data_IF_107739706285
#
_entry.id   IF_107739706285
#
_cell.length_a   1.000
_cell.length_b   1.000
_cell.length_c   1.000
_cell.angle_alpha   90.00
_cell.angle_beta   90.00
_cell.angle_gamma   90.00
#
_symmetry.space_group_name_H-M   'P 1'
#
loop_
_entity.id
_entity.type
_entity.pdbx_description
1 polymer ?
#
# COMPACT_ATOMS: atom_id res chain seq x y z
N UNK A 1 7.31 18.34 -4.77
CA UNK A 1 5.79 17.55 -5.88
C UNK A 1 6.37 18.12 -7.13
N UNK A 2 7.62 16.64 -7.64
CA UNK A 2 8.87 17.45 -9.02
C UNK A 2 8.65 15.94 -9.88
N UNK A 3 7.14 15.02 -9.80
CA UNK A 3 7.45 13.66 -10.44
C UNK A 3 6.23 13.90 -12.13
N UNK A 4 5.46 14.57 -11.97
CA UNK A 4 4.35 14.25 -12.87
C UNK A 4 4.42 14.77 -14.23
N UNK A 5 5.14 16.19 -14.28
CA UNK A 5 5.47 16.60 -15.93
C UNK A 5 5.84 16.03 -17.16
N UNK A 6 6.74 14.51 -16.66
CA UNK A 6 6.93 13.80 -18.08
C UNK A 6 6.32 12.79 -18.53
N UNK A 7 5.15 12.54 -17.82
CA UNK A 7 3.91 11.88 -18.62
C UNK A 7 2.77 12.14 -19.91
N UNK A 8 2.42 14.01 -19.41
CA UNK A 8 1.65 14.20 -20.24
C UNK A 8 2.27 14.85 -21.46
N UNK A 9 3.82 15.04 -21.93
CA UNK A 9 4.67 15.01 -22.88
C UNK A 9 4.70 13.44 -23.55
N UNK A 10 4.48 13.26 -23.47
CA UNK A 10 5.01 11.55 -24.04
C UNK A 10 2.97 11.40 -24.59
N UNK A 11 1.73 11.85 -23.91
CA UNK A 11 0.79 11.20 -24.61
C UNK A 11 0.43 12.19 -25.49
N UNK A 12 0.63 13.26 -25.45
CA UNK A 12 0.70 14.52 -26.62
C UNK A 12 1.89 14.16 -27.55
N UNK A 13 2.98 13.41 -27.86
CA UNK A 13 3.56 12.71 -28.35
C UNK A 13 3.20 11.52 -29.21
N UNK A 14 2.06 10.81 -28.62
CA UNK A 14 1.80 9.64 -29.25
C UNK A 14 0.27 10.27 -30.21
N UNK A 15 -0.32 11.33 -29.40
CA UNK A 15 -1.60 11.93 -30.47
C UNK A 15 -1.18 12.50 -31.35
N UNK A 16 0.19 12.81 -31.46
CA UNK A 16 0.47 13.80 -32.67
C UNK A 16 0.63 12.64 -33.62
N UNK A 17 1.28 11.51 -33.42
CA UNK A 17 1.76 10.74 -34.17
C UNK A 17 0.23 9.43 -34.75
N UNK A 18 -0.81 9.76 -34.02
CA UNK A 18 -2.02 9.04 -34.52
C UNK A 18 -2.26 10.48 -35.46
N UNK A 19 -2.79 11.52 -35.11
CA UNK A 19 -2.93 12.21 -36.02
C UNK A 19 -2.16 12.40 -37.33
N UNK A 20 -1.11 12.61 -37.09
CA UNK A 20 -0.16 12.48 -38.94
C UNK A 20 -0.80 10.89 -39.54
N UNK A 21 -0.33 9.75 -38.85
CA UNK A 21 -1.33 8.94 -39.56
C UNK A 21 -2.27 8.63 -39.88
N UNK A 22 -3.38 9.37 -39.69
CA UNK A 22 -4.74 9.80 -40.32
C UNK A 22 -4.87 10.60 -41.03
N UNK A 23 -3.92 11.56 -41.09
CA UNK A 23 -3.65 12.56 -42.27
C UNK A 23 -3.15 11.95 -43.59
N UNK A 24 -2.07 10.69 -43.27
CA UNK A 24 -1.01 9.77 -44.22
C UNK A 24 -2.31 8.80 -44.61
N UNK A 25 -3.17 8.08 -44.20
CA UNK A 25 -4.04 7.49 -44.76
C UNK A 25 -5.34 8.04 -45.31
N UNK A 26 -5.44 9.26 -45.16
CA UNK A 26 -6.14 10.35 -46.08
C UNK A 26 -5.81 10.61 -47.36
N UNK A 27 -4.71 11.25 -47.41
CA UNK A 27 -3.49 11.40 -48.63
C UNK A 27 -3.15 10.48 -49.26
N UNK A 28 -3.32 9.10 -48.74
CA UNK A 28 -3.16 7.87 -49.41
C UNK A 28 -4.14 7.55 -50.70
N UNK A 29 -5.39 7.70 -50.10
CA UNK A 29 -6.49 7.53 -50.54
C UNK A 29 -6.89 8.22 -51.52
N UNK A 30 -6.93 9.76 -51.29
CA UNK A 30 -6.64 10.49 -52.35
C UNK A 30 -5.62 10.63 -53.88
N UNK A 31 -4.48 10.12 -53.46
CA UNK A 31 -3.52 9.75 -54.06
C UNK A 31 -4.17 8.70 -55.19
N UNK A 32 -4.74 7.49 -54.52
CA UNK A 32 -4.89 6.20 -55.32
C UNK A 32 -6.21 6.43 -56.14
N UNK A 33 -7.18 7.29 -55.96
CA UNK A 33 -8.59 7.44 -56.47
C UNK A 33 -7.95 8.80 -57.69
N UNK A 34 -7.34 9.70 -57.68
CA UNK A 34 -6.15 10.58 -58.39
C UNK A 34 -5.32 9.47 -59.59
N UNK A 35 -4.80 8.55 -58.98
CA UNK A 35 -4.17 7.44 -60.26
C UNK A 35 -4.97 7.15 -61.05
N UNK A 36 -6.24 6.23 -60.17
CA UNK A 36 -7.41 5.41 -60.97
C UNK A 36 -7.84 6.57 -62.38
N UNK A 37 -8.15 7.82 -61.50
CA UNK A 37 -8.86 8.35 -62.52
C UNK A 37 -8.04 8.97 -63.65
N UNK A 38 -6.78 9.68 -63.46
CA UNK A 38 -5.42 9.49 -64.35
C UNK A 38 -5.34 8.23 -65.23
N UNK A 39 -5.25 7.55 -64.62
CA UNK A 39 -4.96 5.93 -65.77
C UNK A 39 -6.46 5.71 -66.61
N UNK A 40 -7.38 5.42 -66.10
CA UNK A 40 -8.84 5.45 -66.93
C UNK A 40 -8.57 7.05 -68.16
N UNK A 41 -8.16 8.24 -68.04
CA UNK A 41 -8.06 9.01 -69.01
C UNK A 41 -7.21 8.68 -69.54
N UNK A 42 -6.28 8.27 -69.41
CA UNK A 42 -5.25 7.71 -70.75
C UNK A 42 -5.74 6.40 -71.36
N UNK A 43 -6.29 5.44 -70.91
CA UNK A 43 -6.65 4.69 -71.58
C UNK A 43 -8.16 4.53 -72.48
N UNK A 44 -9.39 6.18 -71.85
CA UNK A 44 -9.86 6.31 -73.04
C UNK A 44 -9.22 7.29 -73.98
N UNK A 45 -8.07 7.87 -73.60
CA UNK A 45 -7.42 8.41 -74.58
C UNK A 45 -7.07 7.98 -75.40
N UNK A 46 -6.23 6.74 -75.38
CA UNK A 46 -5.72 5.92 -76.33
C UNK A 46 -6.24 4.65 -77.15
N UNK A 47 -7.72 4.32 -76.40
CA UNK A 47 -8.60 4.16 -77.30
C UNK A 47 -9.29 5.33 -78.48
N UNK A 48 -9.73 6.29 -77.90
CA UNK A 48 -9.78 6.96 -79.07
C UNK A 48 -8.67 7.58 -80.16
N UNK A 49 -7.60 7.05 -80.08
CA UNK A 49 -5.95 7.49 -80.91
C UNK A 49 -6.29 6.04 -81.61
N UNK A 50 -6.23 4.92 -80.75
CA UNK A 50 -6.30 3.64 -81.49
C UNK A 50 -7.60 3.84 -83.00
N UNK A 51 -8.77 3.90 -82.51
CA UNK A 51 -9.73 4.23 -83.43
C UNK A 51 -9.97 5.35 -84.36
N UNK A 52 -9.17 6.67 -84.28
CA UNK A 52 -8.69 7.17 -85.16
C UNK A 52 -7.91 6.92 -86.65
N UNK A 53 -7.13 5.81 -85.92
CA UNK A 53 -5.49 5.48 -86.50
C UNK A 53 -5.82 4.02 -87.41
N UNK A 54 -6.81 3.40 -87.03
CA UNK A 54 -7.73 2.28 -87.61
C UNK A 54 -8.68 2.89 -88.99
N UNK A 55 -9.41 4.00 -88.73
CA UNK A 55 -10.34 4.27 -89.38
C UNK A 55 -9.23 5.27 -90.46
N UNK A 56 -8.02 5.70 -90.48
CA UNK A 56 -7.39 6.62 -91.07
C UNK A 56 -6.51 5.24 -92.15
N UNK A 57 -6.10 4.09 -91.50
CA UNK A 57 -5.86 3.12 -92.02
C UNK A 57 -6.74 2.42 -93.05
N UNK A 58 -8.15 2.05 -92.21
CA UNK A 58 -8.85 1.76 -93.72
C UNK A 58 -9.48 2.77 -94.93
N UNK A 59 -9.19 4.25 -94.73
CA UNK A 59 -9.22 4.93 -95.97
C UNK A 59 -8.19 4.91 -96.72
N UNK A 60 -7.28 4.55 -96.32
CA UNK A 60 -5.76 4.62 -96.96
C UNK A 60 -5.91 3.09 -97.67
N UNK A 61 -6.20 2.37 -97.09
CA UNK A 61 -6.53 1.09 -98.19
C UNK A 61 -7.50 1.23 -99.06
N UNK A 62 -8.60 1.73 -98.72
CA UNK A 62 -9.47 2.00 -99.35
C UNK A 62 -8.99 3.00 -100.95
N UNK A 63 -8.00 3.95 -100.68
CA UNK A 63 -7.67 4.90 -101.91
C UNK A 63 -6.34 3.97 -102.76
N UNK A 64 -6.03 3.19 -101.92
CA UNK A 64 -5.00 2.02 -102.96
C UNK A 64 -5.97 0.91 -103.53
N UNK A 65 -7.66 0.30 -103.44
CA UNK A 65 -8.07 -0.04 -103.94
C UNK A 65 -8.39 0.71 -105.26
N UNK A 66 -8.78 1.80 -105.14
CA UNK A 66 -9.25 3.03 -106.25
C UNK A 66 -8.33 3.44 -107.12
N UNK A 67 -7.02 3.60 -106.61
CA UNK A 67 -5.89 3.72 -107.47
C UNK A 67 -5.30 2.85 -108.35
N UNK A 68 -5.59 1.55 -107.76
CA UNK A 68 -5.46 0.13 -108.93
C UNK A 68 -6.23 0.05 -109.87
N UNK A 69 -7.70 0.41 -109.85
CA UNK A 69 -8.54 0.20 -110.45
C UNK A 69 -8.67 1.50 -112.08
N UNK A 70 -7.72 2.48 -111.65
CA UNK A 70 -7.53 3.51 -112.99
C UNK A 70 -5.70 2.93 -113.36
N UNK A 71 -5.29 2.24 -113.48
CA UNK A 71 -3.62 1.75 -113.56
C UNK A 71 -3.61 1.50 -115.06
N UNK A 72 -3.75 2.71 -116.01
CA UNK A 72 -3.39 2.42 -117.81
C UNK A 72 -2.31 2.97 -117.33
N UNK A 73 -1.82 4.06 -117.22
CA UNK A 73 -0.16 5.15 -117.67
C UNK A 73 0.94 5.66 -116.23
N UNK A 74 1.72 5.29 -116.75
CA UNK A 74 2.94 5.34 -116.01
C UNK A 74 3.14 6.70 -115.09
N UNK A 75 2.51 8.12 -114.83
CA UNK A 75 1.85 8.68 -113.92
C UNK A 75 0.91 7.99 -112.85
N UNK A 76 -0.42 7.20 -112.75
CA UNK A 76 -0.74 6.37 -112.40
C UNK A 76 -0.11 5.06 -111.96
N UNK A 77 0.73 4.96 -112.31
CA UNK A 77 1.80 3.49 -112.02
C UNK A 77 2.40 4.19 -110.22
N UNK A 78 2.83 5.63 -110.49
CA UNK A 78 3.26 6.16 -109.57
C UNK A 78 2.49 6.97 -108.42
N UNK A 79 1.20 6.98 -109.00
CA UNK A 79 0.28 6.98 -107.92
C UNK A 79 0.05 6.30 -106.95
N UNK A 80 -0.04 4.92 -108.16
CA UNK A 80 -0.94 3.71 -107.12
C UNK A 80 0.72 3.07 -105.91
N UNK A 81 1.81 3.28 -106.32
CA UNK A 81 3.30 3.51 -105.33
C UNK A 81 3.12 4.20 -104.77
N UNK A 82 2.86 5.04 -104.30
CA UNK A 82 2.79 6.59 -103.32
C UNK A 82 1.59 6.18 -102.05
N UNK A 83 0.29 5.41 -103.14
CA UNK A 83 -0.29 5.31 -102.22
C UNK A 83 -0.75 4.12 -101.50
N UNK A 84 0.15 2.97 -101.73
CA UNK A 84 0.18 1.89 -101.31
C UNK A 84 1.55 2.42 -99.72
N UNK A 85 2.66 2.83 -100.32
CA UNK A 85 3.35 3.70 -98.86
C UNK A 85 2.79 4.16 -98.32
N UNK A 86 1.87 5.15 -98.39
CA UNK A 86 0.84 5.95 -97.43
C UNK A 86 -0.04 4.76 -97.00
N UNK A 87 -0.70 3.74 -97.39
CA UNK A 87 -1.37 2.44 -96.14
C UNK A 87 -0.34 2.28 -95.35
N UNK A 88 0.81 1.84 -96.12
CA UNK A 88 1.90 0.76 -95.18
C UNK A 88 2.00 1.72 -94.49
N UNK A 89 2.37 3.09 -93.99
CA UNK A 89 2.52 3.84 -93.03
C UNK A 89 1.10 3.98 -92.14
N UNK A 90 0.25 4.29 -92.55
CA UNK A 90 -1.21 3.96 -91.61
C UNK A 90 -1.90 3.13 -90.89
N UNK A 91 -0.93 1.85 -91.36
CA UNK A 91 -1.33 0.74 -91.57
C UNK A 91 -0.03 0.25 -89.76
N UNK A 92 0.86 0.35 -89.75
CA UNK A 92 1.64 1.01 -88.62
C UNK A 92 1.05 1.88 -87.60
N UNK A 93 0.85 2.79 -88.15
CA UNK A 93 0.38 3.38 -87.24
C UNK A 93 -0.59 3.50 -86.46
N UNK A 94 -1.88 2.18 -86.90
CA UNK A 94 -3.01 1.70 -86.29
C UNK A 94 -2.63 0.58 -85.67
N UNK A 95 -1.67 -0.21 -85.81
CA UNK A 95 -0.84 -1.38 -84.50
C UNK A 95 -0.51 -0.72 -83.65
N UNK A 96 0.41 0.56 -83.84
CA UNK A 96 1.25 1.18 -82.62
C UNK A 96 -0.09 1.66 -81.86
N UNK A 97 -0.88 2.32 -82.17
CA UNK A 97 -1.96 3.05 -81.38
C UNK A 97 -3.21 1.60 -81.04
N UNK A 98 -3.36 0.53 -81.28
CA UNK A 98 -3.67 -0.61 -80.96
C UNK A 98 -3.55 -1.07 -79.65
N UNK A 99 -1.80 -0.93 -79.61
CA UNK A 99 -1.05 -1.77 -78.89
C UNK A 99 -0.43 -0.97 -77.40
N UNK A 100 -0.55 0.73 -77.66
CA UNK A 100 -0.77 1.60 -76.80
C UNK A 100 -1.94 1.85 -75.74
N UNK A 101 -3.27 1.41 -76.81
CA UNK A 101 -4.69 1.39 -75.72
C UNK A 101 -4.47 0.28 -75.22
N UNK A 102 -3.62 -1.15 -75.46
CA UNK A 102 -4.09 -2.45 -74.96
C UNK A 102 -3.05 -1.91 -73.29
N UNK A 103 -1.83 -1.53 -73.64
CA UNK A 103 -0.84 -1.48 -72.56
C UNK A 103 -1.54 -0.44 -71.47
N UNK A 104 -2.56 0.99 -71.76
CA UNK A 104 -2.96 1.80 -71.54
C UNK A 104 -4.63 0.87 -70.53
N UNK A 105 -5.13 0.03 -71.06
CA UNK A 105 -6.03 -0.88 -70.10
C UNK A 105 -5.33 -1.95 -69.25
N UNK A 106 -4.38 -2.22 -69.84
CA UNK A 106 -3.80 -3.53 -68.50
C UNK A 106 -3.45 -2.72 -67.56
N UNK A 107 -2.53 -1.40 -67.82
CA UNK A 107 -2.26 -0.21 -66.69
C UNK A 107 -3.58 0.10 -65.66
N UNK A 108 -4.57 0.18 -66.08
CA UNK A 108 -5.96 0.42 -65.41
C UNK A 108 -6.45 -0.89 -64.69
N UNK A 109 -6.79 -1.41 -65.49
CA UNK A 109 -6.85 -3.05 -64.76
C UNK A 109 -5.79 -3.12 -63.72
N UNK A 110 -4.71 -3.29 -63.62
CA UNK A 110 -3.28 -3.38 -62.40
C UNK A 110 -4.04 -2.74 -61.16
N UNK A 111 -4.13 -1.34 -61.63
CA UNK A 111 -4.51 -0.22 -60.82
C UNK A 111 -5.34 -0.24 -60.00
N UNK A 112 -6.77 -0.91 -60.42
CA UNK A 112 -8.44 -1.23 -60.10
C UNK A 112 -8.18 -2.29 -59.16
N UNK A 113 -7.54 -3.11 -59.94
CA UNK A 113 -6.88 -4.79 -58.57
C UNK A 113 -6.13 -4.11 -57.31
N UNK A 114 -5.26 -3.25 -57.38
CA UNK A 114 -4.96 -3.18 -56.37
C UNK A 114 -5.55 -2.54 -55.33
N UNK A 115 -6.22 -1.16 -55.71
CA UNK A 115 -6.93 -0.94 -54.91
C UNK A 115 -8.41 -1.48 -54.25
N UNK A 116 -8.49 -2.52 -55.05
CA UNK A 116 -9.15 -3.46 -54.49
C UNK A 116 -8.75 -4.25 -53.28
N UNK A 117 -7.20 -4.61 -53.98
CA UNK A 117 -6.28 -5.50 -52.74
C UNK A 117 -6.35 -4.54 -51.25
N UNK A 118 -5.85 -3.35 -51.26
CA UNK A 118 -5.51 -2.30 -50.40
C UNK A 118 -6.86 -1.90 -49.35
N UNK A 119 -8.48 -2.06 -50.34
CA UNK A 119 -9.35 -1.84 -49.51
C UNK A 119 -9.68 -2.59 -48.76
N UNK A 120 -9.46 -4.06 -49.32
CA UNK A 120 -9.17 -5.47 -48.20
C UNK A 120 -8.66 -5.32 -47.20
N UNK A 121 -7.25 -5.07 -47.76
CA UNK A 121 -5.85 -5.14 -46.56
C UNK A 121 -6.20 -3.65 -45.52
N UNK A 122 -6.56 -3.12 -45.65
CA UNK A 122 -7.40 -1.93 -44.71
C UNK A 122 -8.75 -2.50 -44.17
N UNK A 123 -9.50 -3.15 -44.12
CA UNK A 123 -10.57 -3.64 -43.59
C UNK A 123 -9.98 -4.39 -42.39
N UNK A 124 -9.05 -5.65 -42.91
CA UNK A 124 -8.09 -6.75 -42.10
C UNK A 124 -7.58 -6.17 -40.79
N UNK A 125 -7.10 -4.86 -41.48
CA UNK A 125 -5.96 -4.38 -40.51
C UNK A 125 -7.02 -3.31 -39.70
N UNK A 126 -7.68 -2.93 -40.26
CA UNK A 126 -9.19 -2.24 -38.68
C UNK A 126 -9.95 -3.37 -38.29
N UNK A 127 -10.18 -4.13 -38.68
CA UNK A 127 -10.41 -5.40 -37.41
C UNK A 127 -9.44 -5.72 -36.47
N UNK A 128 -8.46 -6.02 -36.87
CA UNK A 128 -7.32 -6.49 -35.64
C UNK A 128 -6.94 -5.25 -35.07
N UNK A 129 -6.79 -3.74 -35.34
CA UNK A 129 -7.13 -2.99 -35.03
C UNK A 129 -7.57 -2.94 -33.13
N UNK A 130 -9.20 -2.87 -33.60
CA UNK A 130 -10.06 -3.16 -32.44
C UNK A 130 -9.86 -4.15 -32.01
N UNK A 131 -9.37 -5.67 -32.56
CA UNK A 131 -9.39 -6.96 -31.42
C UNK A 131 -8.20 -6.59 -30.57
N UNK A 132 -6.86 -6.06 -30.86
CA UNK A 132 -6.18 -5.50 -30.15
C UNK A 132 -6.08 -4.48 -29.16
N UNK A 133 -6.61 -3.65 -29.36
CA UNK A 133 -7.55 -2.70 -28.04
C UNK A 133 -8.30 -3.29 -27.29
N UNK A 134 -9.16 -3.98 -27.44
CA UNK A 134 -10.36 -4.57 -27.06
C UNK A 134 -9.21 -5.42 -25.84
N UNK A 135 -8.08 -6.51 -26.44
CA UNK A 135 -7.52 -7.08 -25.72
C UNK A 135 -6.41 -6.64 -25.10
N UNK A 136 -5.90 -5.19 -25.10
CA UNK A 136 -5.61 -4.10 -24.13
C UNK A 136 -6.18 -4.17 -22.66
N UNK A 137 -7.55 -2.99 -23.35
CA UNK A 137 -8.37 -2.48 -22.66
C UNK A 137 -8.67 -3.80 -21.07
N UNK A 138 -8.80 -4.84 -21.76
CA UNK A 138 -8.81 -6.04 -21.12
C UNK A 138 -7.67 -6.59 -19.59
N UNK A 139 -6.43 -6.75 -20.31
CA UNK A 139 -5.49 -6.73 -19.13
C UNK A 139 -5.08 -5.72 -18.69
N UNK A 140 -5.40 -4.29 -19.05
CA UNK A 140 -5.25 -3.38 -17.75
C UNK A 140 -6.29 -3.18 -17.26
N UNK A 141 -7.21 -3.60 -17.09
CA UNK A 141 -9.01 -3.83 -16.15
C UNK A 141 -8.25 -5.25 -15.47
N UNK A 142 -7.65 -6.21 -15.72
CA UNK A 142 -7.37 -7.43 -15.11
C UNK A 142 -5.88 -7.20 -13.91
N UNK A 143 -4.78 -6.27 -14.40
CA UNK A 143 -3.92 -5.56 -13.80
C UNK A 143 -4.05 -4.38 -12.92
N UNK A 144 -5.15 -3.49 -12.67
CA UNK A 144 -5.87 -2.63 -12.41
C UNK A 144 -6.53 -3.21 -10.72
N UNK A 145 -7.21 -4.81 -11.75
CA UNK A 145 -7.86 -5.50 -10.68
C UNK A 145 -7.00 -6.23 -9.77
N UNK A 146 -5.98 -6.65 -10.23
CA UNK A 146 -4.89 -7.46 -9.06
C UNK A 146 -3.82 -6.54 -8.51
N UNK A 147 -3.47 -5.64 -8.94
CA UNK A 147 -2.87 -4.34 -7.97
C UNK A 147 -3.89 -3.68 -6.92
N UNK A 148 -5.27 -3.94 -7.36
CA UNK A 148 -6.10 -3.13 -6.25
C UNK A 148 -6.29 -4.05 -5.11
N UNK A 149 -6.16 -5.47 -4.99
CA UNK A 149 -6.50 -6.84 -4.58
C UNK A 149 -5.11 -6.66 -3.86
N UNK A 150 -3.66 -6.40 -3.94
CA UNK A 150 -2.58 -6.24 -3.56
C UNK A 150 -2.43 -5.42 -2.91
N UNK A 151 -2.81 -4.01 -2.97
CA UNK A 151 -2.56 -2.91 -1.99
C UNK A 151 -3.73 -3.27 -0.69
N UNK A 152 -4.84 -3.61 -0.87
CA UNK A 152 -5.92 -3.99 0.23
C UNK A 152 -5.39 -4.77 1.02
N UNK A 153 -4.68 -6.12 0.85
CA UNK A 153 -3.74 -6.81 1.75
C UNK A 153 -2.82 -5.96 2.40
N UNK A 154 -1.78 -5.30 1.89
CA UNK A 154 -1.42 -4.63 2.38
C UNK A 154 -1.65 -3.71 3.38
N UNK A 155 -2.95 -2.97 3.03
CA UNK A 155 -3.33 -2.30 4.14
C UNK A 155 -4.07 -2.99 5.70
N UNK A 156 -4.79 -4.21 5.28
CA UNK A 156 -4.49 -5.16 6.03
C UNK A 156 -3.74 -5.68 7.22
N UNK A 157 -2.57 -5.87 6.45
CA UNK A 157 -1.29 -6.19 7.29
C UNK A 157 -0.91 -4.69 8.20
N UNK A 158 -0.88 -3.66 7.08
CA UNK A 158 -0.36 -2.80 8.55
C UNK A 158 -1.59 -2.24 9.35
N UNK A 159 -2.42 -2.27 9.43
CA UNK A 159 -3.67 -2.05 10.34
C UNK A 159 -3.37 -3.16 11.56
N UNK A 160 -3.34 -4.38 11.17
CA UNK A 160 -2.83 -5.62 11.96
C UNK A 160 -1.45 -5.08 12.46
N UNK A 161 -0.48 -4.61 12.17
CA UNK A 161 0.50 -4.26 12.78
C UNK A 161 0.86 -3.33 13.54
N UNK A 162 0.09 -2.33 13.46
CA UNK A 162 -0.07 -1.01 13.71
C UNK A 162 -1.09 -1.53 15.17
N UNK A 163 -2.32 -2.35 15.12
CA UNK A 163 -3.20 -2.50 16.51
C UNK A 163 -2.44 -3.87 17.00
N UNK A 164 -1.27 -4.20 17.04
CA UNK A 164 0.15 -4.40 17.41
C UNK A 164 0.87 -4.16 18.36
N UNK A 165 1.17 -3.24 17.84
CA UNK A 165 2.37 -1.53 18.14
C UNK A 165 1.27 -1.01 19.71
N UNK A 166 0.07 -0.40 19.25
CA UNK A 166 -0.78 -0.24 20.10
C UNK A 166 -1.10 -1.28 21.63
N UNK A 167 -1.64 -2.27 21.18
CA UNK A 167 -1.76 -3.32 22.31
C UNK A 167 -0.23 -3.20 23.46
N UNK A 168 0.99 -3.50 22.74
CA UNK A 168 1.95 -3.57 23.28
C UNK A 168 2.46 -2.15 24.16
N UNK A 169 2.45 -0.89 23.72
CA UNK A 169 1.94 0.33 24.46
C UNK A 169 1.64 0.56 25.32
N UNK A 170 0.60 0.25 25.45
CA UNK A 170 -0.81 -0.03 26.66
C UNK A 170 -0.04 -1.21 27.50
N UNK A 171 0.43 -2.43 26.91
CA UNK A 171 0.98 -2.81 28.15
C UNK A 171 2.35 -2.53 28.81
N UNK A 172 2.82 -1.39 28.54
CA UNK A 172 4.03 -0.80 28.87
C UNK A 172 4.15 0.55 29.42
N UNK A 173 2.55 1.18 29.26
CA UNK A 173 2.05 1.84 30.19
C UNK A 173 1.54 1.49 31.54
N UNK A 174 0.48 0.25 31.26
CA UNK A 174 0.06 -0.29 32.77
C UNK A 174 1.13 -0.96 33.76
N UNK A 175 2.38 -1.47 33.28
CA UNK A 175 3.42 -1.90 33.54
C UNK A 175 4.33 -0.64 33.88
N UNK A 176 3.98 0.44 33.28
CA UNK A 176 5.02 1.48 34.25
C UNK A 176 3.78 2.34 35.41
N UNK A 177 2.59 2.38 35.08
CA UNK A 177 1.75 2.74 36.88
C UNK A 177 1.86 1.72 37.48
N UNK A 178 2.04 0.15 37.30
CA UNK A 178 2.33 -0.38 38.62
C UNK A 178 3.61 0.07 39.12
N UNK A 179 4.16 0.30 38.53
CA UNK A 179 5.94 0.38 39.24
C UNK A 179 5.96 1.74 40.06
N UNK A 180 5.22 2.69 39.35
CA UNK A 180 5.17 3.76 40.30
C UNK A 180 4.19 4.03 41.57
N UNK A 181 2.87 2.91 41.35
CA UNK A 181 2.02 2.57 42.05
C UNK A 181 3.05 2.27 43.80
N UNK A 182 4.11 1.24 43.15
CA UNK A 182 4.36 0.16 44.04
C UNK A 182 5.87 1.24 44.81
N UNK A 183 6.45 2.29 43.78
CA UNK A 183 7.02 3.27 44.39
C UNK A 183 6.49 3.82 45.52
N UNK A 184 5.50 4.65 45.23
CA UNK A 184 4.76 5.40 46.06
C UNK A 184 4.29 5.04 47.41
N UNK A 185 3.63 3.65 47.31
CA UNK A 185 3.64 2.69 48.43
C UNK A 185 5.12 2.77 49.19
N UNK A 186 5.91 2.70 48.79
CA UNK A 186 7.18 2.05 49.41
C UNK A 186 7.56 3.66 50.33
N UNK A 187 6.99 4.70 48.80
CA UNK A 187 7.67 6.15 50.09
C UNK A 187 7.18 6.43 51.20
N UNK A 188 5.28 6.13 51.12
CA UNK A 188 4.22 6.35 52.08
C UNK A 188 5.19 5.37 53.41
N UNK A 189 5.25 4.21 53.26
CA UNK A 189 5.66 2.84 54.20
C UNK A 189 6.93 3.61 55.02
N UNK A 190 7.88 4.24 54.09
CA UNK A 190 8.98 5.06 54.82
C UNK A 190 8.62 6.04 55.78
N UNK A 191 7.73 6.92 55.30
CA UNK A 191 7.34 7.71 55.87
C UNK A 191 6.69 7.36 56.99
N UNK A 192 5.70 7.03 57.19
CA UNK A 192 4.97 6.05 58.28
C UNK A 192 6.46 5.74 59.36
N UNK A 193 7.14 5.15 59.13
CA UNK A 193 8.44 4.36 59.50
C UNK A 193 9.45 5.75 60.36
N UNK A 194 9.44 7.26 59.30
CA UNK A 194 10.45 8.09 59.92
C UNK A 194 9.24 8.60 61.14
N UNK A 195 7.96 8.92 60.88
CA UNK A 195 7.24 9.29 61.77
C UNK A 195 7.05 8.90 63.33
N UNK A 196 6.75 7.25 63.03
CA UNK A 196 6.57 6.54 64.34
C UNK A 196 8.28 6.51 64.68
N UNK A 197 9.17 6.61 64.28
CA UNK A 197 10.69 6.94 65.22
C UNK A 197 10.58 8.52 65.49
N UNK A 198 9.80 9.19 64.82
CA UNK A 198 10.08 10.69 65.81
C UNK A 198 9.17 10.38 67.18
N UNK A 199 7.80 9.94 66.88
CA UNK A 199 6.92 10.02 68.26
C UNK A 199 7.31 8.85 69.30
N UNK A 200 8.61 7.92 68.74
CA UNK A 200 9.33 7.25 70.21
C UNK A 200 10.05 8.07 70.23
N UNK A 201 10.91 8.97 70.16
CA UNK A 201 11.63 10.17 70.56
C UNK A 201 11.27 10.97 71.33
N UNK A 202 9.97 11.46 71.08
CA UNK A 202 9.09 12.82 71.82
C UNK A 202 8.32 11.44 73.04
N UNK A 203 8.28 10.43 72.76
CA UNK A 203 8.17 9.67 73.97
C UNK A 203 9.00 9.62 74.98
N UNK A 204 10.65 9.00 74.77
CA UNK A 204 11.55 8.84 75.42
C UNK A 204 11.86 10.21 76.34
N UNK A 205 12.16 11.66 75.40
CA UNK A 205 12.22 12.74 75.52
C UNK A 205 11.40 13.06 76.87
N UNK A 206 10.36 12.84 77.01
CA UNK A 206 9.27 13.26 77.95
C UNK A 206 9.37 12.39 79.22
N UNK A 207 9.44 10.65 78.84
CA UNK A 207 10.40 10.10 80.08
C UNK A 207 11.71 10.65 80.99
N UNK A 208 12.41 11.35 79.90
CA UNK A 208 13.99 11.77 80.55
C UNK A 208 12.79 13.19 81.33
N UNK A 209 12.21 13.92 80.73
CA UNK A 209 11.54 15.21 81.94
C UNK A 209 11.12 14.86 82.70
N UNK A 210 10.40 13.51 82.80
CA UNK A 210 9.70 12.95 84.13
C UNK A 210 10.59 12.40 85.14
N UNK A 211 10.99 11.96 84.70
CA UNK A 211 12.79 11.51 85.70
C UNK A 211 13.68 12.87 86.46
N UNK A 212 13.47 13.52 85.63
CA UNK A 212 14.80 14.64 85.99
C UNK A 212 13.88 15.73 86.97
N UNK A 213 12.49 15.73 86.97
CA UNK A 213 11.11 15.92 87.93
C UNK A 213 11.22 15.21 89.25
N UNK A 214 11.11 13.96 89.04
CA UNK A 214 11.27 12.84 90.29
C UNK A 214 12.43 13.16 90.82
N UNK A 215 13.39 13.12 90.47
CA UNK A 215 14.59 13.76 90.98
C UNK A 215 14.76 14.78 91.65
N UNK A 216 14.58 16.35 91.15
CA UNK A 216 14.04 17.51 91.88
C UNK A 216 13.40 17.10 93.39
N UNK A 217 12.08 16.40 93.22
CA UNK A 217 11.31 16.19 94.02
C UNK A 217 12.01 15.62 95.16
N UNK A 218 12.65 14.54 95.08
CA UNK A 218 13.44 13.10 95.94
C UNK A 218 14.52 14.59 96.35
N UNK A 219 15.11 15.29 95.61
CA UNK A 219 16.08 16.42 96.55
C UNK A 219 15.76 16.91 97.45
N UNK A 220 14.02 17.98 97.27
CA UNK A 220 13.66 18.79 97.81
C UNK A 220 13.12 18.09 99.12
N UNK A 221 12.67 16.31 99.57
CA UNK A 221 12.36 15.91 100.24
C UNK A 221 13.86 15.72 101.07
N UNK A 222 15.28 14.90 100.67
CA UNK A 222 15.89 15.31 101.20
C UNK A 222 16.27 16.62 102.00
N UNK A 223 16.02 17.68 101.31
CA UNK A 223 16.25 18.81 102.28
C UNK A 223 15.03 19.11 103.37
N UNK A 224 14.11 18.66 103.57
CA UNK A 224 12.98 19.02 103.90
C UNK A 224 13.26 17.88 105.34
N UNK A 225 13.93 16.44 105.14
CA UNK A 225 14.65 15.72 106.26
C UNK A 225 15.48 15.99 106.73
N UNK A 226 16.60 16.82 106.58
CA UNK A 226 17.27 17.76 106.50
C UNK A 226 17.21 18.94 107.75
N UNK A 227 15.73 19.20 107.34
CA UNK A 227 15.51 20.61 108.29
C UNK A 227 14.92 19.59 109.81
N UNK A 228 14.04 18.93 109.14
CA UNK A 228 13.67 17.71 110.58
C UNK A 228 14.80 17.35 111.68
N UNK A 229 15.34 16.70 111.22
CA UNK A 229 16.62 16.31 111.92
C UNK A 229 17.44 17.66 112.43
N UNK A 230 17.71 18.79 111.61
CA UNK A 230 18.20 20.24 112.41
C UNK A 230 17.36 20.53 113.55
N UNK A 231 15.87 20.41 113.71
CA UNK A 231 14.86 20.46 114.52
C UNK A 231 14.78 19.45 115.77
N UNK A 232 15.48 18.45 115.48
CA UNK A 232 14.96 17.62 116.12
C UNK A 232 16.69 17.55 117.44
N UNK A 233 17.81 17.41 116.70
CA UNK A 233 18.74 18.32 117.02
C UNK A 233 18.54 19.29 118.60
N UNK A 234 18.05 20.30 118.12
CA UNK A 234 17.80 21.47 118.65
C UNK A 234 16.79 21.15 120.31
N UNK A 235 15.94 20.25 120.03
CA UNK A 235 14.91 19.68 120.73
C UNK A 235 15.53 18.63 121.76
N UNK A 236 16.56 17.63 121.14
CA UNK A 236 17.44 17.22 122.16
C UNK A 236 18.29 18.15 123.37
N UNK A 237 19.30 19.21 123.04
CA UNK A 237 19.91 19.64 123.34
C UNK A 237 18.89 20.73 124.88
N UNK A 238 17.60 20.46 124.63
CA UNK A 238 16.63 21.37 125.88
C UNK A 238 16.10 20.17 126.85
N UNK A 239 16.04 18.29 126.27
CA UNK A 239 15.90 17.30 127.02
C UNK A 239 17.02 16.91 127.89
N UNK A 240 18.52 16.99 128.07
CA UNK A 240 19.27 16.54 128.56
C UNK A 240 19.77 17.24 130.15
N UNK A 241 18.68 17.94 130.44
CA UNK A 241 19.18 18.71 131.52
C UNK A 241 17.68 18.39 133.07
N UNK A 242 17.50 17.63 132.69
CA UNK A 242 16.49 17.03 133.51
C UNK A 242 16.21 15.22 133.09
N UNK A 243 15.93 14.39 134.61
CA UNK A 243 15.91 13.25 134.91
C UNK A 243 17.13 12.59 133.94
N UNK A 244 17.85 11.38 134.35
CA UNK A 244 18.21 10.90 136.11
C UNK A 244 16.63 10.42 136.75
N UNK A 245 17.02 9.09 136.85
CA UNK A 245 16.26 8.19 137.89
C UNK A 245 14.97 7.21 136.83
N UNK A 246 15.20 6.15 136.89
CA UNK A 246 14.21 4.90 136.84
C UNK A 246 13.48 5.15 135.92
N UNK A 247 12.35 3.58 135.51
CA UNK A 247 13.09 2.11 135.76
C UNK A 247 12.77 0.98 134.33
N UNK A 248 13.62 0.37 134.31
CA UNK A 248 13.87 -0.98 133.65
C UNK A 248 11.95 -1.66 133.50
N UNK A 249 12.50 -2.82 132.32
CA UNK A 249 11.38 -3.89 131.85
C UNK A 249 9.63 -3.97 132.02
N UNK A 250 9.11 -4.89 131.36
CA UNK A 250 9.51 -6.21 130.56
C UNK A 250 7.90 -6.28 129.25
N UNK A 251 8.21 -6.89 128.22
CA UNK A 251 7.65 -8.03 127.40
C UNK A 251 5.95 -8.06 127.18
N UNK A 252 5.80 -7.91 125.56
CA UNK A 252 4.62 -8.92 125.00
C UNK A 252 3.61 -8.22 124.88
N UNK A 253 2.58 -9.03 123.63
CA UNK A 253 1.53 -9.14 123.24
C UNK A 253 0.40 -8.30 123.38
N UNK A 254 -0.60 -8.67 122.43
CA UNK A 254 -1.12 -9.44 121.25
C UNK A 254 -2.48 -8.74 120.64
N UNK A 255 -2.54 -8.51 119.00
CA UNK A 255 -3.58 -8.19 118.62
C UNK A 255 -4.56 -7.08 118.71
N UNK A 256 -5.06 -6.49 117.55
CA UNK A 256 -6.25 -7.06 116.73
C UNK A 256 -6.67 -6.38 115.58
N UNK A 257 -6.88 -7.28 114.08
CA UNK A 257 -8.23 -7.32 113.41
C UNK A 257 -7.98 -5.90 111.96
N UNK A 258 -8.15 -6.76 111.12
CA UNK A 258 -9.06 -6.33 109.50
C UNK A 258 -8.98 -5.09 109.14
N UNK A 259 -9.04 -4.85 107.64
CA UNK A 259 -9.61 -5.62 106.41
C UNK A 259 -9.14 -5.12 105.01
N UNK A 260 -9.70 -5.71 104.27
CA UNK A 260 -9.05 -5.82 102.64
C UNK A 260 -10.36 -5.26 101.62
N UNK A 261 -10.16 -4.97 100.49
CA UNK A 261 -9.42 -5.63 99.47
C UNK A 261 -9.14 -4.51 98.30
N UNK A 262 -9.06 -4.55 96.95
CA UNK A 262 -8.62 -4.41 96.10
C UNK A 262 -7.77 -5.11 94.91
N UNK A 263 -8.19 -6.00 94.02
CA UNK A 263 -8.04 -6.55 92.69
C UNK A 263 -8.36 -6.64 91.83
N UNK A 264 -9.07 -6.81 90.23
CA UNK A 264 -8.49 -8.02 89.09
C UNK A 264 -6.85 -7.81 88.28
N UNK A 265 -5.82 -8.18 87.75
CA UNK A 265 -6.41 -9.36 86.63
C UNK A 265 -7.08 -9.22 85.31
N UNK A 266 -6.97 -9.64 83.85
CA UNK A 266 -6.93 -10.93 83.44
C UNK A 266 -6.63 -11.00 82.39
N UNK A 267 -5.52 -12.06 81.69
CA UNK A 267 -5.27 -12.89 80.48
C UNK A 267 -5.54 -11.93 78.87
N UNK A 268 -5.39 -12.74 77.80
CA UNK A 268 -4.84 -13.88 76.81
C UNK A 268 -4.83 -14.25 75.66
N UNK A 269 -3.98 -14.68 74.82
CA UNK A 269 -4.17 -15.52 73.46
C UNK A 269 -4.42 -14.33 72.58
N UNK A 270 -4.15 -15.47 70.83
CA UNK A 270 -3.11 -16.51 70.25
C UNK A 270 -3.70 -16.78 69.07
N UNK A 271 -2.66 -17.90 67.94
CA UNK A 271 -2.82 -18.19 66.92
C UNK A 271 -2.63 -17.70 65.61
N UNK A 272 -2.39 -18.66 64.60
CA UNK A 272 -2.33 -19.15 63.73
C UNK A 272 -3.61 -18.82 62.37
N UNK A 273 -3.95 -19.42 60.99
CA UNK A 273 -2.60 -19.87 59.91
C UNK A 273 -2.85 -19.79 58.74
N UNK A 274 -1.79 -20.72 57.96
CA UNK A 274 -1.86 -20.87 56.50
C UNK A 274 -2.71 -20.63 55.04
N UNK A 275 -2.12 -21.39 54.10
CA UNK A 275 -1.81 -21.98 53.13
C UNK A 275 -1.87 -22.61 51.90
N UNK A 276 -1.49 -22.50 50.98
CA UNK A 276 -1.91 -22.87 49.53
C UNK A 276 -2.37 -22.26 48.42
N UNK A 277 -2.54 -22.64 46.82
CA UNK A 277 -1.88 -23.39 45.87
C UNK A 277 -1.98 -23.60 44.59
N UNK A 278 -1.34 -24.30 43.58
CA UNK A 278 -1.22 -24.40 42.54
C UNK A 278 -2.55 -23.48 41.36
N UNK A 279 -2.58 -23.84 39.86
CA UNK A 279 -2.32 -24.19 39.32
C UNK A 279 -2.21 -23.65 37.89
N UNK A 280 -2.29 -24.65 36.71
CA UNK A 280 -1.68 -24.32 34.69
C UNK A 280 -2.07 -25.45 33.97
N UNK A 281 -2.07 -25.71 32.81
CA UNK A 281 -2.63 -25.30 31.59
C UNK A 281 -2.89 -26.46 30.61
N UNK A 282 -3.26 -26.18 29.69
CA UNK A 282 -3.76 -27.06 28.33
C UNK A 282 -3.41 -26.53 26.67
N UNK A 283 -3.27 -27.33 26.03
CA UNK A 283 -2.81 -27.46 25.03
C UNK A 283 -3.09 -28.12 23.16
N UNK A 284 -2.78 -27.51 21.98
CA UNK A 284 -2.85 -28.34 20.82
C UNK A 284 -4.63 -28.57 20.12
N UNK A 285 -4.32 -28.76 19.11
CA UNK A 285 -4.01 -29.12 17.73
C UNK A 285 -4.98 -28.55 16.89
N UNK A 286 -4.64 -28.25 15.61
CA UNK A 286 -3.57 -28.51 14.53
C UNK A 286 -4.50 -29.81 13.46
N UNK A 287 -3.63 -29.49 12.44
CA UNK A 287 -4.17 -30.86 11.31
C UNK A 287 -3.91 -30.09 9.79
N UNK A 288 -3.68 -30.73 8.94
CA UNK A 288 -2.95 -30.31 7.28
C UNK A 288 -3.42 -31.57 6.33
N UNK A 289 -3.58 -31.24 4.96
CA UNK A 289 -3.38 -32.32 4.08
C UNK A 289 -3.44 -31.73 2.04
N UNK A 290 -2.87 -31.11 1.35
CA UNK A 290 -3.32 -31.69 0.49
C UNK A 290 -3.94 -31.71 -0.50
N UNK A 291 -4.33 -31.70 -1.92
CA UNK A 291 -3.42 -31.24 -2.64
C UNK A 291 -3.57 -32.29 -3.98
N UNK A 292 -3.77 -32.35 -5.37
CA UNK A 292 -3.59 -32.99 -6.77
C UNK A 292 -3.51 -32.43 -7.85
N UNK A 293 -3.32 -33.11 -8.90
CA UNK A 293 -3.31 -32.30 -10.57
C UNK A 293 -4.56 -32.99 -11.25
N UNK A 294 -4.09 -32.22 -12.94
CA UNK A 294 -4.80 -33.20 -14.33
C UNK A 294 -4.36 -31.62 -15.28
N UNK A 295 -4.09 -31.93 -16.54
CA UNK A 295 -3.55 -31.26 -17.81
C UNK A 295 -3.28 -32.01 -18.78
N UNK A 296 -3.09 -31.73 -20.11
CA UNK A 296 -4.31 -31.83 -20.97
C UNK A 296 -4.57 -32.53 -21.85
N UNK A 297 -5.71 -32.33 -22.95
CA UNK A 297 -6.07 -33.48 -23.40
C UNK A 297 -5.92 -33.29 -24.94
N UNK A 298 -5.77 -34.08 -26.34
CA UNK A 298 -5.25 -33.93 -27.42
C UNK A 298 -6.06 -32.99 -28.48
N UNK A 299 -4.61 -33.20 -29.63
CA UNK A 299 -5.62 -32.86 -31.19
C UNK A 299 -6.59 -32.96 -32.20
N UNK A 300 -7.14 -32.04 -32.90
CA UNK A 300 -7.85 -32.09 -33.85
C UNK A 300 -6.74 -31.54 -35.38
N UNK A 301 -7.52 -32.18 -36.32
CA UNK A 301 -7.03 -31.39 -37.35
C UNK A 301 -7.74 -32.15 -38.51
N UNK A 302 -8.83 -31.21 -39.61
CA UNK A 302 -9.28 -31.99 -40.71
C UNK A 302 -8.17 -31.32 -41.98
N UNK A 303 -8.85 -32.41 -42.69
CA UNK A 303 -7.79 -32.70 -44.12
C UNK A 303 -8.03 -31.77 -44.92
N UNK A 304 -7.13 -31.17 -46.25
CA UNK A 304 -7.35 -30.77 -47.52
C UNK A 304 -8.19 -31.25 -48.32
N UNK A 305 -9.08 -30.45 -49.04
CA UNK A 305 -9.48 -30.73 -50.34
C UNK A 305 -8.62 -30.85 -51.51
N UNK A 306 -9.13 -31.40 -52.64
CA UNK A 306 -7.93 -31.80 -53.59
C UNK A 306 -8.42 -30.50 -54.78
N UNK A 307 -6.83 -31.02 -55.89
CA UNK A 307 -7.68 -30.36 -57.12
C UNK A 307 -8.83 -30.01 -57.43
#
# INVERSE_FOLDING_TARGET
MAGRKKSTARVSAVAKLEAELASLKSQLEKARSSQEAGAKKEADKAGKEADKAAKKAQAAAAKVKAARAKKKSAAQQKQVKAAVAAAATAKKAAVAAKAASAVAKAKLATIVAENKLVTKIAKAVAKEETAITKKLAAAEKKAAAAAAKKAAAAAKKKAAADKKKAAAAAKKAAAAAKKKAAADKKKAAAAAKKKAAADKKKAAAAKKKAAAAAKKQAAADKKKAAAAKKKAAAAAKKAAAKAKAKTKTKTKTKATAKKKPGRPAKKAAAKKPAAKKAGRPAKKAAAKKTAAKKAPARRGRPPKAKS
#
